data_IF_312195167071
#
_entry.id   IF_312195167071
#
_cell.length_a   1.000
_cell.length_b   1.000
_cell.length_c   1.000
_cell.angle_alpha   90.00
_cell.angle_beta   90.00
_cell.angle_gamma   90.00
#
_symmetry.space_group_name_H-M   'P 1'
#
loop_
_entity.id
_entity.type
_entity.pdbx_description
1 polymer ?
#
# COMPACT_ATOMS: atom_id res chain seq x y z
N UNK A 1 45.18 -70.73 -20.32
CA UNK A 1 44.46 -70.33 -21.72
C UNK A 1 42.81 -70.08 -21.55
N UNK A 2 42.66 -68.81 -21.99
CA UNK A 2 43.31 -68.07 -22.87
C UNK A 2 43.15 -66.28 -22.82
N UNK A 3 44.07 -65.35 -22.78
CA UNK A 3 43.68 -64.26 -23.12
C UNK A 3 43.73 -63.51 -23.85
N UNK A 4 42.01 -62.76 -23.89
CA UNK A 4 42.23 -61.83 -25.10
C UNK A 4 41.38 -60.33 -24.18
N UNK A 5 42.50 -59.29 -24.33
CA UNK A 5 42.24 -57.73 -24.96
C UNK A 5 41.80 -57.71 -26.08
N UNK A 6 41.18 -56.89 -25.71
CA UNK A 6 40.10 -55.82 -26.94
C UNK A 6 39.42 -55.12 -26.45
N UNK A 7 39.39 -53.92 -26.10
CA UNK A 7 40.43 -52.56 -26.86
C UNK A 7 39.15 -52.00 -27.59
N UNK A 8 38.46 -50.73 -27.21
CA UNK A 8 38.25 -49.74 -27.95
C UNK A 8 36.56 -49.96 -27.16
N UNK A 9 35.88 -48.54 -26.44
CA UNK A 9 35.79 -47.15 -27.04
C UNK A 9 34.37 -46.88 -27.31
N UNK A 10 33.76 -45.92 -26.90
CA UNK A 10 32.82 -44.96 -26.99
C UNK A 10 31.24 -46.03 -27.53
N UNK A 11 30.41 -45.51 -27.17
CA UNK A 11 29.88 -44.04 -27.04
C UNK A 11 28.24 -44.19 -26.46
N UNK A 12 27.77 -43.19 -25.74
CA UNK A 12 26.23 -42.50 -25.40
C UNK A 12 24.89 -43.38 -25.23
N UNK A 13 24.04 -43.17 -24.62
CA UNK A 13 23.64 -41.92 -23.75
C UNK A 13 22.77 -41.98 -22.89
N UNK A 14 23.26 -41.91 -21.72
CA UNK A 14 21.76 -42.05 -21.18
C UNK A 14 21.71 -40.75 -20.14
N UNK A 15 20.07 -40.29 -21.23
CA UNK A 15 19.50 -38.97 -20.40
C UNK A 15 18.37 -39.13 -20.79
N UNK A 16 16.83 -39.65 -20.56
CA UNK A 16 15.91 -39.16 -20.10
C UNK A 16 15.27 -39.79 -19.22
N UNK A 17 15.51 -38.84 -18.09
CA UNK A 17 14.24 -39.29 -16.50
C UNK A 17 13.73 -38.28 -16.79
N UNK A 18 12.10 -38.55 -17.27
CA UNK A 18 10.90 -37.53 -16.94
C UNK A 18 11.22 -36.95 -15.48
N UNK A 19 11.21 -35.95 -14.97
CA UNK A 19 10.71 -35.39 -13.70
C UNK A 19 9.01 -36.02 -13.51
N UNK A 20 9.03 -36.51 -12.90
CA UNK A 20 7.56 -36.67 -11.77
C UNK A 20 6.91 -35.12 -11.88
N UNK A 21 5.97 -35.28 -12.39
CA UNK A 21 5.05 -34.29 -11.89
C UNK A 21 4.56 -35.01 -10.74
N UNK A 22 4.85 -34.45 -9.84
CA UNK A 22 4.11 -34.62 -8.13
C UNK A 22 3.78 -33.57 -7.46
N UNK A 23 3.07 -33.15 -7.61
CA UNK A 23 2.07 -32.77 -6.52
C UNK A 23 2.25 -30.89 -5.64
N UNK A 24 1.58 -29.88 -5.79
CA UNK A 24 1.34 -28.50 -5.75
C UNK A 24 1.08 -29.21 -4.19
N UNK A 25 2.08 -29.15 -2.90
CA UNK A 25 1.90 -29.53 -1.51
C UNK A 25 2.66 -29.13 -0.32
N UNK A 26 2.75 -27.95 -0.71
CA UNK A 26 3.34 -27.05 0.73
C UNK A 26 2.74 -26.06 1.45
N UNK A 27 1.49 -26.19 2.00
CA UNK A 27 0.97 -25.26 2.98
C UNK A 27 1.16 -26.04 4.05
N UNK A 28 2.44 -25.40 5.00
CA UNK A 28 1.55 -25.03 6.17
C UNK A 28 2.46 -23.17 6.56
N UNK A 29 1.68 -22.41 6.44
CA UNK A 29 1.78 -21.39 7.48
C UNK A 29 1.02 -20.04 6.39
N UNK A 30 -0.45 -19.78 6.82
CA UNK A 30 -1.40 -18.93 6.08
C UNK A 30 -0.47 -17.96 6.75
N UNK A 31 -0.34 -17.72 8.11
CA UNK A 31 0.98 -16.12 8.62
C UNK A 31 2.11 -16.29 7.63
N UNK A 32 2.91 -16.78 6.97
CA UNK A 32 4.39 -16.53 6.36
C UNK A 32 3.90 -15.80 5.09
N UNK A 33 2.84 -16.90 4.24
CA UNK A 33 2.39 -16.63 2.95
C UNK A 33 1.49 -14.84 2.69
N UNK A 34 1.18 -14.77 3.98
CA UNK A 34 0.43 -13.44 4.40
C UNK A 34 1.69 -12.31 4.17
N UNK A 35 2.56 -13.01 5.09
CA UNK A 35 3.84 -11.48 5.12
C UNK A 35 4.15 -12.03 3.89
N UNK A 36 4.55 -12.65 2.71
CA UNK A 36 5.04 -12.47 1.67
C UNK A 36 4.00 -11.73 0.60
N UNK A 37 3.31 -11.96 1.01
CA UNK A 37 1.75 -11.20 0.08
C UNK A 37 1.95 -9.77 0.58
N UNK A 38 1.81 -9.24 1.80
CA UNK A 38 2.32 -7.98 2.69
C UNK A 38 3.39 -7.16 1.86
N UNK A 39 4.53 -7.94 1.63
CA UNK A 39 5.60 -7.42 1.05
C UNK A 39 5.63 -7.16 0.01
N UNK A 40 4.79 -7.58 -0.81
CA UNK A 40 4.47 -7.66 -2.35
C UNK A 40 3.87 -6.50 -2.54
N UNK A 41 2.48 -6.18 -1.73
CA UNK A 41 1.24 -4.95 -1.50
C UNK A 41 1.98 -3.59 -1.36
N UNK A 42 3.29 -3.97 0.06
CA UNK A 42 3.87 -2.70 0.24
C UNK A 42 5.08 -2.15 -0.97
N UNK A 43 5.81 -3.04 -1.29
CA UNK A 43 6.43 -2.75 -2.22
C UNK A 43 5.89 -2.27 -3.98
N UNK A 44 4.79 -2.23 -4.09
CA UNK A 44 3.31 -1.84 -4.82
C UNK A 44 2.97 -0.77 -4.82
N UNK A 45 2.68 -0.44 -3.42
CA UNK A 45 2.08 0.68 -2.44
C UNK A 45 3.42 1.80 -2.66
N UNK A 46 4.42 1.40 -2.38
CA UNK A 46 5.86 2.22 -2.39
C UNK A 46 5.65 3.06 -4.07
N UNK A 47 5.56 2.01 -5.18
CA UNK A 47 5.43 2.75 -6.68
C UNK A 47 4.56 3.43 -6.65
N UNK A 48 3.12 2.92 -6.42
CA UNK A 48 1.85 4.29 -6.35
C UNK A 48 2.09 5.93 -6.17
N UNK A 49 3.00 5.35 -4.29
CA UNK A 49 2.79 6.48 -3.73
C UNK A 49 3.91 7.64 -4.63
N UNK A 50 4.92 7.13 -5.56
CA UNK A 50 5.72 8.16 -6.16
C UNK A 50 4.45 8.93 -7.39
N UNK A 51 3.48 8.23 -7.79
CA UNK A 51 3.01 8.90 -8.74
C UNK A 51 1.60 10.43 -7.53
N UNK A 52 1.78 9.98 -6.73
CA UNK A 52 1.26 10.96 -6.12
C UNK A 52 1.68 12.70 -6.14
N UNK A 53 1.40 13.27 -6.64
CA UNK A 53 1.99 14.65 -6.67
C UNK A 53 1.62 15.51 -5.25
N UNK A 54 2.45 15.52 -4.38
CA UNK A 54 1.97 16.08 -3.39
C UNK A 54 2.03 17.65 -3.36
N UNK A 55 0.95 18.08 -3.23
CA UNK A 55 1.10 19.88 -3.33
C UNK A 55 1.89 20.57 -2.82
N UNK A 56 2.69 21.95 -3.79
CA UNK A 56 3.88 22.47 -2.89
C UNK A 56 3.30 23.02 -1.61
N UNK A 57 4.21 23.55 -0.86
CA UNK A 57 4.07 24.53 0.05
C UNK A 57 3.41 25.69 -0.01
N UNK A 58 3.59 26.39 -1.38
CA UNK A 58 2.96 27.46 -1.62
C UNK A 58 1.07 27.16 -2.03
N UNK A 59 0.88 26.40 -2.35
CA UNK A 59 -0.48 25.71 -2.74
C UNK A 59 -1.38 25.07 -1.43
N UNK A 60 -0.37 24.58 -0.59
CA UNK A 60 -1.19 24.25 1.15
C UNK A 60 -1.38 25.45 1.64
N UNK A 61 -0.39 26.40 1.67
CA UNK A 61 -0.57 27.60 2.16
C UNK A 61 -1.52 28.33 1.57
N UNK A 62 -1.53 28.67 0.15
CA UNK A 62 -2.93 29.34 -0.15
C UNK A 62 -4.41 28.56 0.15
N UNK A 63 -4.39 27.46 0.59
CA UNK A 63 -5.66 26.62 0.75
C UNK A 63 -5.63 26.85 2.35
N UNK A 64 -4.70 26.81 2.72
CA UNK A 64 -5.22 26.82 4.25
C UNK A 64 -5.44 28.63 4.89
N UNK A 65 -4.89 29.20 4.45
CA UNK A 65 -5.28 30.81 4.21
C UNK A 65 -6.88 31.22 4.12
N UNK A 66 -6.57 29.99 2.42
CA UNK A 66 -8.21 30.60 2.06
C UNK A 66 -9.28 29.89 3.26
N UNK A 67 -9.08 29.00 3.96
CA UNK A 67 -9.73 27.75 5.07
C UNK A 67 -9.98 28.82 5.98
N UNK A 68 -8.92 29.97 6.64
CA UNK A 68 -8.59 30.15 7.84
C UNK A 68 -9.79 31.96 7.50
N UNK A 69 -9.53 32.48 6.23
CA UNK A 69 -10.65 33.22 6.09
C UNK A 69 -12.10 33.00 6.22
N UNK A 70 -12.29 31.92 5.64
CA UNK A 70 -13.58 31.44 5.92
C UNK A 70 -14.30 31.13 7.26
N UNK A 71 -13.35 30.83 7.97
CA UNK A 71 -13.32 30.77 9.30
C UNK A 71 -13.59 31.57 10.27
N UNK A 72 -12.58 32.91 9.86
CA UNK A 72 -12.89 33.80 10.22
C UNK A 72 -14.87 34.62 10.08
N UNK A 73 -14.90 34.61 8.74
CA UNK A 73 -16.10 34.91 8.58
C UNK A 73 -17.08 33.87 9.08
N UNK A 74 -17.06 32.69 9.28
CA UNK A 74 -18.41 32.60 9.84
C UNK A 74 -18.35 32.71 11.42
N UNK A 75 -17.11 32.67 12.10
CA UNK A 75 -17.23 32.91 14.18
C UNK A 75 -17.63 33.86 13.82
N UNK A 76 -17.52 35.32 13.40
CA UNK A 76 -18.02 36.87 13.22
C UNK A 76 -19.60 36.42 13.33
N UNK A 77 -19.78 35.75 11.79
CA UNK A 77 -21.61 35.94 11.70
C UNK A 77 -22.04 34.70 12.95
N UNK A 78 -22.02 33.76 13.24
CA UNK A 78 -22.06 32.91 14.53
C UNK A 78 -21.89 33.90 15.56
N UNK A 79 -21.03 34.52 16.17
CA UNK A 79 -20.61 35.11 17.43
C UNK A 79 -21.96 36.06 17.33
N UNK A 80 -21.84 37.05 15.97
CA UNK A 80 -22.83 38.07 16.58
C UNK A 80 -24.39 37.27 16.75
N UNK A 81 -24.96 36.40 15.84
CA UNK A 81 -25.59 35.25 16.33
C UNK A 81 -26.30 35.15 17.72
N UNK A 82 -25.89 34.80 17.86
CA UNK A 82 -25.33 34.04 19.72
C UNK A 82 -25.22 34.99 20.70
N UNK A 83 -24.79 36.33 20.66
CA UNK A 83 -25.09 37.04 21.08
C UNK A 83 -26.28 38.00 21.07
N UNK A 84 -26.87 38.10 19.62
CA UNK A 84 -28.40 38.57 19.67
C UNK A 84 -29.07 37.87 19.84
N UNK A 85 -29.29 36.45 19.95
CA UNK A 85 -30.27 35.26 20.81
C UNK A 85 -29.77 35.71 21.84
N UNK A 86 -28.93 35.94 22.64
CA UNK A 86 -28.32 35.87 24.24
C UNK A 86 -29.16 37.21 24.93
N UNK A 87 -29.21 38.08 24.12
CA UNK A 87 -29.79 39.59 24.31
C UNK A 87 -31.70 39.77 24.06
N UNK A 88 -31.95 38.98 23.26
CA UNK A 88 -33.46 38.36 22.87
C UNK A 88 -33.72 37.97 24.29
N UNK A 89 -33.41 36.80 24.32
CA UNK A 89 -33.51 35.55 25.51
C UNK A 89 -33.89 36.40 27.06
N UNK A 90 -32.50 37.31 27.05
CA UNK A 90 -32.52 37.96 28.48
C UNK A 90 -34.01 38.83 28.58
N UNK A 91 -33.99 39.85 27.45
CA UNK A 91 -35.09 40.77 27.06
C UNK A 91 -36.60 40.08 27.47
N UNK A 92 -36.70 38.63 27.45
CA UNK A 92 -38.26 37.59 27.57
C UNK A 92 -37.64 37.16 28.89
N UNK A 93 -36.72 37.07 29.85
CA UNK A 93 -36.60 36.40 31.03
C UNK A 93 -36.61 37.73 31.97
N UNK A 94 -36.24 38.68 31.73
CA UNK A 94 -36.49 39.74 32.62
C UNK A 94 -37.80 40.87 32.39
#
# INVERSE_FOLDING_TARGET
MANKKSKDAGAQAGEVREPRESAPAKSPSSFMAKIEEFKEFFELSKLEIKKVVWPTRKETVATGVAVLVLVVVMSLFLGIVDVSLAKLVEKILS
#
